data_IF_691693443215
#
_entry.id   IF_691693443215
#
_cell.length_a   1.000
_cell.length_b   1.000
_cell.length_c   1.000
_cell.angle_alpha   90.00
_cell.angle_beta   90.00
_cell.angle_gamma   90.00
#
_symmetry.space_group_name_H-M   'P 1'
#
loop_
_entity.id
_entity.type
_entity.pdbx_description
1 polymer ?
#
# COMPACT_ATOMS: atom_id res chain seq x y z
N UNK A 1 -4.54 2.73 -18.77
CA UNK A 1 -4.10 1.73 -17.82
C UNK A 1 -3.85 2.59 -16.57
N UNK A 2 -4.01 2.01 -15.28
CA UNK A 2 -3.27 2.90 -14.04
C UNK A 2 -1.95 2.41 -13.64
N UNK A 3 -0.91 3.37 -13.76
CA UNK A 3 0.28 3.32 -13.34
C UNK A 3 0.04 2.23 -11.90
N UNK A 4 1.23 1.51 -11.30
CA UNK A 4 1.22 1.25 -10.18
C UNK A 4 1.66 2.11 -9.23
N UNK A 5 2.44 3.07 -10.34
CA UNK A 5 3.17 3.95 -9.49
C UNK A 5 2.13 5.22 -8.56
N UNK A 6 1.09 5.25 -8.60
CA UNK A 6 0.09 5.61 -8.98
C UNK A 6 -0.65 5.40 -7.29
N UNK A 7 -0.43 3.83 -7.11
CA UNK A 7 -0.88 3.74 -6.20
C UNK A 7 -0.04 3.25 -4.65
N UNK A 8 -0.40 3.69 -3.68
CA UNK A 8 0.20 4.11 -2.46
C UNK A 8 -0.66 2.66 -1.17
N UNK A 9 0.13 1.67 -0.58
CA UNK A 9 -0.08 0.74 0.31
C UNK A 9 0.31 1.47 1.44
N UNK A 10 -0.26 1.01 2.43
CA UNK A 10 -0.56 1.09 3.95
C UNK A 10 -0.92 -0.01 4.56
N UNK A 11 -0.35 -0.18 5.50
CA UNK A 11 -0.43 -1.28 6.63
C UNK A 11 -0.68 -0.42 7.64
N UNK A 12 -1.76 -0.79 8.32
CA UNK A 12 -2.02 0.48 9.97
C UNK A 12 -1.33 1.50 9.72
N UNK A 13 -1.81 2.05 9.41
CA UNK A 13 -1.32 3.50 8.97
C UNK A 13 0.40 3.59 8.55
N UNK A 14 0.73 2.84 8.15
CA UNK A 14 2.61 2.95 7.76
C UNK A 14 2.42 2.20 6.35
N UNK A 15 3.16 2.99 5.62
CA UNK A 15 3.43 2.78 4.24
C UNK A 15 4.59 1.74 3.94
N UNK A 16 3.74 0.83 3.11
CA UNK A 16 4.91 -0.34 2.86
C UNK A 16 5.51 0.04 1.40
N UNK A 17 6.45 -0.48 1.90
CA UNK A 17 7.48 -0.17 0.61
C UNK A 17 7.63 -1.82 0.05
N UNK A 18 7.80 -2.07 -1.45
CA UNK A 18 8.08 -3.55 -2.11
C UNK A 18 9.04 -4.38 -1.36
N UNK A 19 10.09 -3.99 -0.70
CA UNK A 19 11.23 -4.58 0.27
C UNK A 19 10.60 -4.92 1.66
N UNK A 20 9.26 -4.77 1.53
CA UNK A 20 8.63 -4.99 3.43
C UNK A 20 8.20 -6.67 3.01
N UNK A 21 8.46 -6.57 4.25
CA UNK A 21 8.05 -8.51 4.29
C UNK A 21 6.45 -8.71 5.25
N UNK A 22 5.65 -9.43 4.96
CA UNK A 22 4.52 -9.91 5.85
C UNK A 22 5.21 -10.00 7.30
N UNK A 23 6.29 -10.72 7.72
CA UNK A 23 7.09 -10.68 8.71
C UNK A 23 7.14 -9.81 9.58
N UNK A 24 8.28 -8.78 8.96
CA UNK A 24 8.43 -7.26 8.99
C UNK A 24 7.08 -6.55 9.34
N UNK A 25 6.39 -6.54 8.95
CA UNK A 25 4.71 -5.52 9.28
C UNK A 25 4.28 -6.48 10.54
N UNK A 26 4.45 -7.43 10.60
CA UNK A 26 3.56 -8.46 12.15
C UNK A 26 2.18 -8.50 11.52
N UNK A 27 2.41 -8.88 10.34
CA UNK A 27 0.57 -9.05 9.75
C UNK A 27 0.69 -10.42 9.95
N UNK A 28 -0.95 -10.60 10.16
CA UNK A 28 -1.65 -11.85 10.65
C UNK A 28 -2.43 -12.24 9.39
N UNK A 29 -3.12 -13.21 9.56
CA UNK A 29 -4.27 -14.18 8.84
C UNK A 29 -5.59 -12.96 8.88
N UNK A 30 -6.03 -12.06 8.45
CA UNK A 30 -7.18 -11.38 8.90
C UNK A 30 -6.93 -9.78 8.73
N UNK A 31 -5.86 -9.89 8.73
CA UNK A 31 -5.14 -7.86 8.11
C UNK A 31 -5.75 -7.73 6.71
N UNK A 32 -5.73 -6.55 6.87
CA UNK A 32 -6.38 -5.50 5.67
C UNK A 32 -5.21 -5.13 5.25
N UNK A 33 -4.93 -4.41 4.14
CA UNK A 33 -4.19 -3.45 3.54
C UNK A 33 -5.03 -2.43 2.69
N UNK A 34 -4.48 -1.45 3.36
CA UNK A 34 -6.01 -0.07 2.55
C UNK A 34 -4.27 0.41 1.57
N UNK A 35 -5.25 0.30 0.30
CA UNK A 35 -4.60 0.93 -0.57
C UNK A 35 -5.18 2.56 -1.27
N UNK A 36 -4.70 2.94 -1.23
CA UNK A 36 -5.24 4.86 -1.72
C UNK A 36 -4.37 5.29 -3.67
N UNK A 37 -5.51 5.37 -4.25
CA UNK A 37 -4.76 5.69 -5.59
C UNK A 37 -4.34 7.48 -4.91
N UNK A 38 -2.78 7.42 -5.31
CA UNK A 38 -2.60 8.66 -5.25
C UNK A 38 -2.87 9.19 -6.80
N UNK A 39 -3.96 9.93 -6.63
CA UNK A 39 -4.92 10.59 -7.81
C UNK A 39 -3.62 12.05 -8.24
N UNK A 40 -2.95 11.44 -9.10
CA UNK A 40 -2.09 12.52 -9.91
C UNK A 40 -3.39 13.00 -10.82
N UNK A 41 -3.73 14.22 -10.31
CA UNK A 41 -5.16 15.18 -10.48
C UNK A 41 -4.57 15.49 -12.17
N UNK A 42 -5.56 14.98 -13.28
CA UNK A 42 -5.29 15.55 -14.38
C UNK A 42 -5.72 16.54 -14.03
N UNK A 43 -5.61 17.55 -14.97
CA UNK A 43 -6.21 18.92 -15.27
C UNK A 43 -7.66 18.56 -15.71
#
# INVERSE_FOLDING_TARGET
GLAMQTMRFRFDGQPINESDTPVSLEMEEGDTIEVYQQQTGGC
#
